data_IF_730864505861
#
_entry.id   IF_730864505861
#
_cell.length_a   1.000
_cell.length_b   1.000
_cell.length_c   1.000
_cell.angle_alpha   90.00
_cell.angle_beta   90.00
_cell.angle_gamma   90.00
#
_symmetry.space_group_name_H-M   'P 1'
#
loop_
_entity.id
_entity.type
_entity.pdbx_description
1 polymer ?
#
# COMPACT_ATOMS: atom_id res chain seq x y z
N UNK A 1 0.76 7.30 0.35
CA UNK A 1 1.53 7.58 2.03
C UNK A 1 0.01 7.90 2.37
N UNK A 2 -0.34 8.98 1.84
CA UNK A 2 -1.53 9.45 2.88
C UNK A 2 -2.81 9.05 2.82
N UNK A 3 -2.94 7.35 1.97
CA UNK A 3 -4.20 6.50 2.34
C UNK A 3 -3.83 6.04 3.45
N UNK A 4 -2.41 5.93 3.39
CA UNK A 4 -2.09 4.88 4.89
C UNK A 4 -1.68 5.29 6.13
N UNK A 5 -1.76 6.65 5.79
CA UNK A 5 -1.65 7.81 7.22
C UNK A 5 -3.25 7.79 7.67
N UNK A 6 -4.26 7.67 6.99
CA UNK A 6 -5.17 8.41 7.27
C UNK A 6 -5.76 6.91 7.56
N UNK A 7 -5.56 5.39 6.76
CA UNK A 7 -6.26 4.33 7.47
C UNK A 7 -5.62 4.28 8.62
N UNK A 8 -4.29 4.26 9.17
CA UNK A 8 -3.52 4.38 10.25
C UNK A 8 -4.12 5.11 11.36
N UNK A 9 -4.87 5.81 11.12
CA UNK A 9 -5.84 6.81 12.09
C UNK A 9 -7.37 5.96 12.36
N UNK A 10 -7.67 6.00 11.45
CA UNK A 10 -8.96 5.17 11.41
C UNK A 10 -8.95 4.44 12.65
N UNK A 11 -7.81 3.35 12.21
CA UNK A 11 -7.29 1.85 13.27
C UNK A 11 -7.30 2.15 14.18
N UNK A 12 -6.14 3.40 14.74
CA UNK A 12 -5.73 3.80 15.88
C UNK A 12 -7.04 4.43 16.75
N UNK A 13 -8.14 4.72 16.36
CA UNK A 13 -9.60 5.32 16.60
C UNK A 13 -10.25 4.20 16.86
N UNK A 14 -10.32 2.87 16.12
CA UNK A 14 -10.77 1.94 16.98
C UNK A 14 -10.38 1.24 17.99
N UNK A 15 -9.22 1.22 17.94
CA UNK A 15 -8.12 0.50 19.33
C UNK A 15 -8.88 1.59 19.84
N UNK A 16 -8.29 2.41 20.10
CA UNK A 16 -8.29 3.56 21.68
C UNK A 16 -9.65 3.68 22.00
N UNK A 17 -10.43 3.78 20.95
CA UNK A 17 -11.94 4.27 21.34
C UNK A 17 -12.86 3.69 21.23
N UNK A 18 -12.91 2.23 21.32
CA UNK A 18 -13.58 1.52 20.87
C UNK A 18 -15.44 1.55 20.60
N UNK A 19 -15.83 1.98 21.81
CA UNK A 19 -17.02 2.71 22.63
C UNK A 19 -17.81 3.54 21.22
N UNK A 20 -16.66 4.70 21.10
CA UNK A 20 -17.01 5.73 20.36
C UNK A 20 -16.75 5.50 18.52
N UNK A 21 -15.86 4.51 18.52
CA UNK A 21 -15.88 3.79 17.03
C UNK A 21 -17.14 3.20 16.68
N UNK A 22 -17.87 2.31 17.24
CA UNK A 22 -18.74 1.17 16.98
C UNK A 22 -19.87 2.27 16.98
N UNK A 23 -20.28 3.54 17.88
CA UNK A 23 -21.45 4.64 17.56
C UNK A 23 -21.10 5.31 15.86
N UNK A 24 -20.01 5.35 16.09
CA UNK A 24 -19.77 6.04 14.35
C UNK A 24 -20.11 5.37 13.51
N UNK A 25 -21.42 5.60 12.22
CA UNK A 25 -21.43 5.06 11.55
C UNK A 25 -20.80 4.67 10.35
N UNK A 26 -20.48 3.34 10.11
CA UNK A 26 -19.77 3.12 8.85
C UNK A 26 -19.88 3.97 7.60
N UNK A 27 -21.17 4.10 7.10
CA UNK A 27 -21.26 5.00 6.00
C UNK A 27 -20.28 6.10 6.23
N UNK A 28 -20.28 7.00 7.65
CA UNK A 28 -19.78 8.08 7.31
C UNK A 28 -18.37 7.76 7.79
N UNK A 29 -17.60 7.26 7.95
CA UNK A 29 -16.45 6.84 8.52
C UNK A 29 -15.35 6.33 7.17
N UNK A 30 -15.70 5.52 6.42
CA UNK A 30 -14.85 5.00 5.35
C UNK A 30 -14.87 5.96 4.58
N UNK A 31 -15.74 7.15 4.15
CA UNK A 31 -15.33 8.50 3.32
C UNK A 31 -14.72 9.50 3.99
N UNK A 32 -14.87 9.21 5.42
CA UNK A 32 -14.43 10.75 5.66
C UNK A 32 -12.94 10.92 5.68
N UNK A 33 -12.24 9.60 6.07
CA UNK A 33 -10.73 8.99 5.54
C UNK A 33 -10.40 8.78 4.67
N UNK A 34 -11.07 8.56 3.08
CA UNK A 34 -10.89 8.38 2.31
C UNK A 34 -10.71 9.91 1.35
N UNK A 35 -11.72 10.86 1.65
CA UNK A 35 -11.79 12.03 0.67
C UNK A 35 -10.53 12.39 1.15
N UNK A 36 -10.07 12.69 2.18
CA UNK A 36 -9.09 13.80 2.58
C UNK A 36 -7.70 13.20 1.87
N UNK A 37 -7.83 12.09 1.72
CA UNK A 37 -6.58 11.74 1.14
C UNK A 37 -6.39 11.35 -0.55
N UNK A 38 -8.04 11.72 -1.06
CA UNK A 38 -8.17 11.73 -2.39
C UNK A 38 -8.14 13.04 -2.89
N UNK A 39 -8.28 14.24 -2.07
CA UNK A 39 -8.22 15.15 -2.37
C UNK A 39 -6.58 15.80 -2.38
N UNK A 40 -5.90 15.47 -1.33
CA UNK A 40 -4.41 15.64 -1.34
C UNK A 40 -4.19 15.16 -2.67
N UNK A 41 -4.14 14.26 -3.08
CA UNK A 41 -3.63 13.59 -4.29
C UNK A 41 -3.97 14.75 -5.57
N UNK A 42 -5.40 14.64 -5.74
CA UNK A 42 -5.89 15.96 -6.92
C UNK A 42 -5.10 17.17 -6.76
N UNK A 43 -5.25 18.06 -5.27
CA UNK A 43 -4.13 19.10 -5.12
C UNK A 43 -2.99 18.83 -5.52
N UNK A 44 -2.26 18.00 -5.57
CA UNK A 44 -1.22 17.54 -5.80
C UNK A 44 -0.52 17.47 -7.33
N UNK A 45 -1.67 16.95 -7.70
CA UNK A 45 -1.40 16.74 -9.31
C UNK A 45 -1.52 18.02 -9.59
N UNK A 46 -3.10 18.97 -9.69
CA UNK A 46 -3.34 20.31 -10.10
C UNK A 46 -1.93 21.42 -9.72
N UNK A 47 -1.53 21.28 -8.79
CA UNK A 47 -0.35 22.22 -8.72
C UNK A 47 0.97 21.24 -9.72
N UNK A 48 0.99 19.95 -9.56
CA UNK A 48 2.18 19.55 -10.54
C UNK A 48 1.90 20.18 -11.89
N UNK A 49 0.61 20.21 -12.67
CA UNK A 49 0.52 20.69 -13.57
C UNK A 49 0.69 22.14 -14.01
N UNK A 50 0.29 22.95 -12.89
CA UNK A 50 0.19 24.30 -13.29
C UNK A 50 1.70 24.65 -13.03
N UNK A 51 2.21 24.26 -11.94
CA UNK A 51 3.93 24.66 -12.64
C UNK A 51 4.77 24.09 -13.55
N UNK A 52 3.70 23.10 -14.18
CA UNK A 52 4.76 21.89 -15.64
C UNK A 52 4.34 23.12 -16.73
N UNK A 53 3.56 23.30 -16.51
CA UNK A 53 2.36 24.33 -17.96
C UNK A 53 3.67 26.08 -17.47
N UNK A 54 3.94 26.92 -16.62
CA UNK A 54 4.22 27.66 -16.73
C UNK A 54 5.94 27.70 -16.83
N UNK A 55 6.33 26.38 -17.10
CA UNK A 55 8.13 26.42 -17.18
C UNK A 55 7.63 25.61 -18.91
N UNK A 56 8.66 26.26 -19.55
CA UNK A 56 8.49 26.14 -20.88
C UNK A 56 9.95 25.08 -21.38
N UNK A 57 10.11 24.68 -20.07
CA UNK A 57 11.73 23.72 -20.30
C UNK A 57 11.18 22.45 -20.59
N UNK A 58 11.75 22.16 -21.87
CA UNK A 58 11.74 20.38 -22.22
C UNK A 58 12.66 19.47 -20.81
N UNK A 59 11.41 18.95 -20.28
CA UNK A 59 12.03 17.84 -19.28
C UNK A 59 12.15 16.27 -19.73
N UNK A 60 12.65 15.71 -19.75
CA UNK A 60 12.59 14.29 -19.54
C UNK A 60 11.04 13.84 -18.69
N UNK A 61 10.78 12.93 -19.57
CA UNK A 61 9.56 12.21 -19.56
C UNK A 61 9.56 11.14 -17.77
N UNK A 62 9.66 11.71 -16.72
CA UNK A 62 9.69 11.05 -15.52
C UNK A 62 8.62 11.52 -14.69
N UNK A 63 8.10 10.95 -13.28
CA UNK A 63 7.99 11.13 -12.59
C UNK A 63 8.06 12.17 -11.52
N UNK A 64 8.97 12.42 -11.27
CA UNK A 64 10.03 13.03 -10.13
C UNK A 64 10.06 14.47 -10.94
N UNK A 65 10.44 14.66 -12.32
CA UNK A 65 10.29 15.64 -13.34
C UNK A 65 9.18 16.49 -13.55
N UNK A 66 8.02 16.37 -12.78
CA UNK A 66 6.54 17.36 -13.00
C UNK A 66 6.86 17.99 -11.98
N UNK A 67 7.69 17.64 -10.68
CA UNK A 67 8.12 18.92 -9.78
C UNK A 67 9.41 19.80 -9.98
N UNK A 68 9.14 21.08 -10.70
CA UNK A 68 10.09 21.85 -10.95
C UNK A 68 10.03 23.10 -9.62
N UNK A 69 11.32 23.57 -10.01
CA UNK A 69 11.82 24.75 -9.48
C UNK A 69 11.31 24.53 -7.50
N UNK A 70 10.53 25.35 -7.03
CA UNK A 70 10.69 25.51 -5.26
C UNK A 70 9.82 24.40 -4.71
N UNK A 71 8.90 24.18 -5.88
CA UNK A 71 7.39 22.82 -5.36
C UNK A 71 8.43 21.53 -5.66
N UNK A 72 9.52 20.93 -6.18
CA UNK A 72 9.99 19.85 -5.78
C UNK A 72 11.04 19.96 -4.70
N UNK A 73 10.97 21.21 -4.06
CA UNK A 73 11.28 21.26 -2.23
C UNK A 73 10.25 20.78 -1.09
N UNK A 74 9.34 21.61 -1.61
CA UNK A 74 8.42 21.44 -1.12
C UNK A 74 7.79 19.95 -0.59
N UNK A 75 7.77 19.29 -2.06
CA UNK A 75 6.78 18.25 -2.50
C UNK A 75 8.08 16.52 -1.66
N UNK A 76 9.19 16.94 -2.17
CA UNK A 76 10.54 16.05 -1.15
C UNK A 76 10.15 16.33 0.74
N UNK A 77 10.42 17.53 1.13
CA UNK A 77 9.92 17.67 2.37
C UNK A 77 8.88 17.20 3.04
N UNK A 78 7.52 17.22 2.42
CA UNK A 78 5.98 17.01 2.88
C UNK A 78 6.02 15.13 2.38
N UNK A 79 6.57 15.08 1.77
CA UNK A 79 6.63 13.41 1.81
C UNK A 79 7.56 12.67 2.41
N UNK A 80 8.66 13.36 2.90
CA UNK A 80 9.48 12.82 4.17
C UNK A 80 8.71 12.59 5.23
N UNK A 81 8.11 13.77 5.21
CA UNK A 81 7.40 14.35 6.94
C UNK A 81 6.15 13.51 6.81
N UNK A 82 5.41 13.30 5.78
CA UNK A 82 4.02 12.44 5.84
C UNK A 82 4.06 11.01 5.72
N UNK A 83 5.57 10.27 5.06
CA UNK A 83 6.09 8.71 5.65
C UNK A 83 6.88 8.45 6.82
N UNK A 84 7.25 9.28 7.80
CA UNK A 84 8.00 9.71 8.93
C UNK A 84 6.84 9.29 9.87
N UNK A 85 5.42 10.29 9.66
CA UNK A 85 4.72 10.39 10.39
C UNK A 85 3.90 9.03 10.19
N UNK A 86 3.89 8.46 9.42
CA UNK A 86 2.92 7.02 9.19
C UNK A 86 3.25 5.95 9.50
N UNK A 87 5.04 6.20 9.93
CA UNK A 87 5.72 4.81 10.09
C UNK A 87 5.74 4.74 11.98
N UNK A 88 5.58 5.90 12.44
CA UNK A 88 5.83 6.76 14.03
C UNK A 88 4.30 6.31 14.26
N UNK A 89 3.11 6.33 13.58
CA UNK A 89 1.54 6.11 14.02
C UNK A 89 1.43 4.83 13.92
N UNK A 90 1.93 4.07 13.33
CA UNK A 90 1.87 2.59 12.58
C UNK A 90 2.60 1.74 14.04
N UNK A 91 4.02 2.22 14.56
CA UNK A 91 4.77 1.91 15.32
C UNK A 91 4.14 1.62 16.77
N UNK A 92 3.53 2.92 16.87
CA UNK A 92 2.74 3.27 18.43
C UNK A 92 1.32 2.38 18.54
N UNK A 93 1.49 2.09 17.53
CA UNK A 93 -0.45 1.49 17.38
C UNK A 93 0.00 0.12 17.56
N UNK A 94 1.37 -0.58 17.12
CA UNK A 94 1.78 -1.82 17.48
C UNK A 94 2.52 -1.78 18.88
N UNK A 95 2.80 -0.61 19.38
CA UNK A 95 2.58 -1.50 21.26
C UNK A 95 1.50 -1.39 21.64
N UNK A 96 0.65 -0.64 21.43
CA UNK A 96 -0.64 -0.42 22.04
C UNK A 96 -1.26 -2.03 22.38
N UNK A 97 -1.10 -2.64 20.70
CA UNK A 97 -1.93 -3.56 20.39
C UNK A 97 -1.05 -4.78 21.41
N UNK A 98 0.25 -5.08 21.39
CA UNK A 98 0.76 -5.95 22.00
C UNK A 98 0.50 -5.32 23.24
N UNK A 99 0.43 -4.31 24.19
CA UNK A 99 0.18 -4.42 25.23
C UNK A 99 -1.49 -4.33 25.75
N UNK A 100 -2.25 -4.46 24.91
CA UNK A 100 -3.66 -4.96 25.03
C UNK A 100 -4.08 -6.22 24.81
N UNK A 101 -3.23 -7.15 24.73
CA UNK A 101 -3.55 -8.29 24.68
C UNK A 101 -5.03 -8.67 24.12
N UNK A 102 -5.09 -8.32 22.94
CA UNK A 102 -6.56 -8.40 22.12
C UNK A 102 -6.55 -9.54 21.43
N UNK A 103 -7.98 -9.99 21.18
CA UNK A 103 -8.03 -11.30 20.67
C UNK A 103 -7.75 -11.71 19.35
N UNK A 104 -7.18 -12.83 19.35
CA UNK A 104 -6.46 -13.75 18.42
C UNK A 104 -6.71 -13.28 16.94
N UNK A 105 -8.26 -12.62 16.39
CA UNK A 105 -8.52 -12.82 15.25
C UNK A 105 -8.29 -11.24 14.50
N UNK A 106 -8.24 -10.51 15.17
CA UNK A 106 -8.55 -9.15 15.12
C UNK A 106 -6.56 -8.76 15.15
N UNK A 107 -6.21 -9.46 15.79
CA UNK A 107 -4.84 -9.76 15.98
C UNK A 107 -3.95 -9.74 14.42
N UNK A 108 -4.57 -10.73 14.25
CA UNK A 108 -4.14 -11.18 13.04
C UNK A 108 -4.17 -10.61 11.87
N UNK A 109 -5.11 -9.91 11.43
CA UNK A 109 -5.58 -9.03 10.29
C UNK A 109 -4.44 -7.39 10.89
N UNK A 110 -4.55 -7.44 11.81
CA UNK A 110 -3.53 -6.05 12.57
C UNK A 110 -2.21 -6.03 12.16
N UNK A 111 -1.46 -7.29 12.10
CA UNK A 111 -0.68 -7.76 11.96
C UNK A 111 0.17 -7.93 10.78
N UNK A 112 -0.84 -8.08 10.01
CA UNK A 112 -0.53 -8.34 8.36
C UNK A 112 -0.85 -7.30 8.13
N UNK A 113 -1.53 -6.12 8.28
CA UNK A 113 -1.46 -4.74 7.96
C UNK A 113 -0.42 -3.96 8.39
N UNK A 114 0.17 -4.38 9.80
CA UNK A 114 1.44 -3.66 10.17
C UNK A 114 2.93 -4.05 9.24
N UNK A 115 2.67 -5.28 8.84
CA UNK A 115 3.83 -5.86 8.08
C UNK A 115 3.91 -5.38 6.77
N UNK A 116 2.58 -4.98 6.01
CA UNK A 116 2.54 -4.31 4.70
C UNK A 116 3.21 -2.81 4.92
N UNK A 117 2.27 -2.12 5.90
CA UNK A 117 2.72 -0.68 5.93
C UNK A 117 4.05 -0.45 6.55
N UNK A 118 4.71 -1.19 7.40
CA UNK A 118 6.30 -1.17 7.32
C UNK A 118 7.25 -1.23 6.38
N UNK A 119 6.18 -2.55 5.22
CA UNK A 119 7.36 -2.67 3.90
C UNK A 119 7.13 -1.63 2.83
N UNK A 120 5.85 -0.89 2.73
CA UNK A 120 5.70 0.21 1.87
C UNK A 120 6.03 1.25 2.78
N UNK A 121 5.71 1.38 3.79
CA UNK A 121 6.70 2.76 4.56
C UNK A 121 8.20 2.98 4.49
N UNK A 122 9.03 1.70 4.50
CA UNK A 122 10.31 1.98 4.37
C UNK A 122 10.49 1.83 2.79
N UNK A 123 10.08 1.18 1.48
CA UNK A 123 10.33 1.91 0.63
C UNK A 123 9.81 3.18 -0.34
N UNK A 124 9.19 3.79 0.47
CA UNK A 124 8.91 5.02 0.11
C UNK A 124 9.73 5.96 1.07
N UNK A 125 10.29 5.47 2.05
CA UNK A 125 11.47 6.69 2.69
C UNK A 125 12.55 6.00 2.07
N UNK A 126 12.97 5.18 2.05
CA UNK A 126 14.39 4.65 0.65
C UNK A 126 14.47 5.81 -0.39
N UNK A 127 13.07 5.80 -1.04
CA UNK A 127 13.01 6.23 -2.53
C UNK A 127 13.38 7.89 -1.93
N UNK A 128 12.53 8.26 -1.11
CA UNK A 128 12.33 9.69 -0.80
C UNK A 128 13.68 10.35 -0.24
N UNK A 129 14.43 9.41 0.84
CA UNK A 129 15.37 9.96 1.16
C UNK A 129 17.15 9.74 0.48
N UNK A 130 16.50 8.88 -1.19
CA UNK A 130 17.63 8.67 -1.89
C UNK A 130 17.78 9.98 -2.58
N UNK A 131 16.20 10.05 -3.04
CA UNK A 131 16.06 11.31 -4.05
C UNK A 131 16.39 12.92 -2.93
N UNK A 132 15.93 13.29 -2.18
CA UNK A 132 16.69 14.36 -1.03
C UNK A 132 17.98 14.26 -0.78
N UNK A 133 18.77 13.18 -0.78
CA UNK A 133 20.54 12.87 -0.66
C UNK A 133 21.48 13.79 -1.82
N UNK A 134 20.30 13.25 -3.22
CA UNK A 134 20.82 13.59 -4.60
C UNK A 134 20.84 15.62 -4.84
N UNK A 135 20.14 15.62 -3.97
CA UNK A 135 20.16 17.28 -3.88
C UNK A 135 21.15 17.79 -3.52
N UNK A 136 21.59 17.29 -2.46
CA UNK A 136 22.99 17.94 -1.49
C UNK A 136 23.94 17.38 -1.79
N UNK A 137 24.48 16.27 -3.06
CA UNK A 137 25.63 15.87 -3.42
C UNK A 137 25.73 16.51 -4.67
N UNK A 138 27.25 16.95 -4.85
CA UNK A 138 27.40 17.70 -6.54
C UNK A 138 27.72 16.60 -7.31
N UNK A 139 26.49 15.88 -8.10
CA UNK A 139 26.79 15.08 -9.25
C UNK A 139 26.33 15.51 -10.55
N UNK A 140 26.82 15.00 -11.73
CA UNK A 140 26.15 15.45 -12.73
C UNK A 140 24.79 15.16 -12.43
N UNK A 141 23.92 16.02 -13.69
CA UNK A 141 22.56 16.15 -13.98
C UNK A 141 21.90 14.57 -14.50
N UNK A 142 22.88 14.00 -15.78
CA UNK A 142 22.28 12.65 -15.54
C UNK A 142 22.54 11.83 -14.58
N UNK A 143 23.72 11.59 -13.93
CA UNK A 143 23.84 10.79 -12.82
C UNK A 143 22.60 10.95 -11.64
N UNK A 144 22.52 12.31 -11.38
CA UNK A 144 21.36 12.12 -10.47
C UNK A 144 19.89 11.60 -11.45
N UNK A 145 19.58 12.03 -12.77
CA UNK A 145 18.57 11.34 -13.47
C UNK A 145 18.17 10.03 -12.98
N UNK A 146 19.53 9.21 -13.44
CA UNK A 146 19.58 7.60 -12.86
C UNK A 146 18.42 7.30 -11.83
N UNK A 147 20.00 8.00 -10.94
CA UNK A 147 19.67 7.41 -9.28
C UNK A 147 18.16 7.49 -8.85
N UNK A 148 17.77 9.10 -9.18
CA UNK A 148 16.01 9.32 -8.91
C UNK A 148 15.01 8.17 -9.76
N UNK A 149 15.64 7.50 -10.92
CA UNK A 149 14.89 6.26 -11.42
C UNK A 149 15.33 5.02 -10.73
N UNK A 150 16.32 4.64 -10.43
CA UNK A 150 16.35 3.85 -9.54
C UNK A 150 15.85 3.88 -8.12
N UNK A 151 15.67 4.86 -7.54
CA UNK A 151 15.06 5.12 -6.04
C UNK A 151 13.70 4.77 -6.34
N UNK A 152 12.98 4.92 -7.87
CA UNK A 152 11.58 4.35 -7.76
C UNK A 152 11.23 3.42 -8.34
N UNK A 153 11.95 2.43 -8.02
CA UNK A 153 12.29 1.25 -7.86
C UNK A 153 11.66 0.73 -6.24
N UNK A 154 12.18 0.93 -5.25
CA UNK A 154 11.88 0.69 -4.02
C UNK A 154 10.79 0.76 -3.44
N UNK A 155 9.95 1.81 -4.49
CA UNK A 155 8.74 2.32 -3.99
C UNK A 155 7.31 0.87 -4.72
N UNK A 156 8.03 0.71 -5.57
CA UNK A 156 7.22 -0.06 -6.81
C UNK A 156 7.38 -1.36 -6.36
N UNK A 157 8.50 -1.92 -5.84
CA UNK A 157 8.77 -3.32 -5.02
C UNK A 157 7.51 -3.08 -4.08
N UNK A 158 7.84 -2.22 -3.11
CA UNK A 158 7.28 -2.07 -1.90
C UNK A 158 5.78 -2.07 -1.78
N UNK A 159 4.67 -1.14 -2.99
CA UNK A 159 3.87 -1.67 -3.31
C UNK A 159 3.72 -2.43 -3.66
N UNK A 160 3.83 -3.68 -4.70
CA UNK A 160 3.63 -4.86 -5.44
C UNK A 160 3.49 -5.38 -3.80
N UNK A 161 4.27 -5.81 -3.07
CA UNK A 161 4.22 -7.12 -2.27
C UNK A 161 3.54 -7.22 -1.41
N UNK A 162 2.28 -5.86 -0.90
CA UNK A 162 1.47 -5.94 -0.12
C UNK A 162 0.35 -6.90 -0.78
N UNK A 163 0.02 -6.94 -1.71
CA UNK A 163 -1.21 -8.10 -2.05
C UNK A 163 -0.27 -9.56 -1.79
N UNK A 164 1.09 -10.04 -1.84
CA UNK A 164 1.53 -10.88 -1.35
C UNK A 164 1.46 -11.29 -0.01
N UNK A 165 1.38 -10.44 0.64
CA UNK A 165 1.01 -10.33 2.38
C UNK A 165 -0.16 -10.36 2.59
N UNK A 166 -0.98 -9.80 2.08
CA UNK A 166 -2.37 -9.78 2.16
C UNK A 166 -2.61 -11.27 2.13
N UNK A 167 -2.22 -11.52 0.89
CA UNK A 167 -2.90 -13.33 0.17
C UNK A 167 -2.23 -14.36 1.37
N UNK A 168 -0.89 -14.35 2.13
CA UNK A 168 -0.52 -15.17 2.41
C UNK A 168 -0.93 -15.53 3.77
N UNK A 169 -1.39 -14.03 4.85
CA UNK A 169 -1.57 -13.86 5.92
C UNK A 169 -3.19 -13.56 6.10
N UNK A 170 -3.91 -13.32 5.27
CA UNK A 170 -5.37 -12.90 5.45
C UNK A 170 -6.18 -14.27 4.67
N UNK A 171 -6.60 -14.84 6.05
CA UNK A 171 -7.53 -16.01 5.51
C UNK A 171 -8.83 -15.55 4.59
N UNK A 172 -9.49 -14.79 5.13
CA UNK A 172 -10.70 -13.72 4.13
C UNK A 172 -10.25 -13.16 2.85
N UNK A 173 -9.09 -12.94 2.64
CA UNK A 173 -8.91 -12.04 1.58
C UNK A 173 -8.52 -13.67 0.67
N UNK A 174 -8.06 -14.25 0.73
CA UNK A 174 -7.66 -15.30 0.00
C UNK A 174 -9.03 -16.30 -0.46
N UNK A 175 -9.91 -16.22 0.48
CA UNK A 175 -10.98 -16.75 0.02
C UNK A 175 -11.52 -16.41 -0.83
N UNK A 176 -12.56 -14.71 -0.48
CA UNK A 176 -12.51 -14.09 -1.59
C UNK A 176 -11.51 -13.57 -2.61
N UNK A 177 -10.46 -13.84 -2.50
CA UNK A 177 -9.38 -14.02 -4.59
C UNK A 177 -10.06 -15.68 -4.78
N UNK A 178 -9.74 -16.63 -3.80
CA UNK A 178 -10.15 -17.85 -4.79
C UNK A 178 -12.07 -17.59 -5.25
N UNK A 179 -12.78 -17.39 -4.49
CA UNK A 179 -14.00 -16.72 -5.14
C UNK A 179 -14.18 -16.37 -6.33
N UNK A 180 -13.67 -15.34 -6.47
CA UNK A 180 -13.53 -14.71 -8.09
C UNK A 180 -12.29 -15.50 -8.96
N UNK A 181 -11.71 -15.69 -8.39
CA UNK A 181 -10.88 -16.87 -9.16
C UNK A 181 -11.84 -17.81 -9.69
N UNK A 182 -12.78 -18.77 -9.02
CA UNK A 182 -13.42 -19.56 -9.69
C UNK A 182 -14.56 -19.11 -10.65
N UNK A 183 -14.50 -18.21 -10.55
CA UNK A 183 -15.84 -17.09 -11.88
C UNK A 183 -15.18 -16.67 -12.99
N UNK A 184 -13.64 -16.90 -13.11
CA UNK A 184 -13.12 -16.60 -14.00
C UNK A 184 -13.73 -18.13 -15.33
N UNK A 185 -14.00 -17.54 -16.41
CA UNK A 185 -14.44 -18.26 -17.19
C UNK A 185 -13.69 -19.44 -17.66
N UNK A 186 -12.15 -18.79 -18.03
CA UNK A 186 -11.31 -19.54 -18.59
C UNK A 186 -10.57 -20.69 -17.59
N UNK A 187 -11.19 -20.93 -16.28
CA UNK A 187 -10.57 -21.97 -15.40
C UNK A 187 -11.76 -23.31 -15.29
N UNK A 188 -13.14 -23.37 -16.16
CA UNK A 188 -14.36 -23.37 -15.83
C UNK A 188 -13.80 -25.29 -16.79
N UNK A 189 -13.02 -25.15 -17.33
CA UNK A 189 -12.65 -26.37 -18.63
C UNK A 189 -11.91 -26.71 -17.86
N UNK A 190 -10.54 -26.85 -16.76
CA UNK A 190 -9.35 -27.41 -16.81
C UNK A 190 -9.74 -28.10 -15.63
N UNK A 191 -10.95 -28.72 -15.01
CA UNK A 191 -11.01 -29.08 -13.72
C UNK A 191 -12.43 -29.96 -14.31
N UNK A 192 -12.72 -31.00 -15.43
CA UNK A 192 -12.71 -32.34 -15.28
C UNK A 192 -11.78 -33.35 -14.54
N UNK A 193 -11.80 -33.29 -13.14
CA UNK A 193 -11.43 -34.49 -12.52
C UNK A 193 -12.36 -35.80 -12.87
N UNK A 194 -11.74 -36.43 -13.90
CA UNK A 194 -12.10 -37.87 -14.22
C UNK A 194 -12.47 -38.03 -12.84
N UNK A 195 -14.18 -38.84 -12.79
CA UNK A 195 -14.96 -39.29 -12.79
C UNK A 195 -14.36 -40.82 -11.70
N UNK A 196 -14.47 -40.64 -10.93
CA UNK A 196 -14.08 -42.58 -9.99
C UNK A 196 -13.89 -43.29 -11.00
N UNK A 197 -12.96 -44.03 -11.09
CA UNK A 197 -12.92 -45.57 -11.70
C UNK A 197 -13.88 -46.32 -10.71
N UNK A 198 -14.82 -46.92 -10.73
CA UNK A 198 -14.77 -47.76 -9.88
C UNK A 198 -14.53 -49.21 -10.37
N UNK A 199 -13.30 -50.26 -9.45
CA UNK A 199 -12.89 -50.84 -10.17
C UNK A 199 -14.12 -52.25 -9.75
N UNK A 200 -15.03 -52.54 -10.64
CA UNK A 200 -15.73 -53.56 -10.33
C UNK A 200 -14.92 -55.20 -10.34
N UNK A 201 -14.39 -55.55 -8.69
CA UNK A 201 -14.01 -56.71 -8.87
C UNK A 201 -14.72 -57.63 -8.99
N UNK A 202 -14.54 -58.23 -9.96
CA UNK A 202 -15.12 -59.35 -10.31
C UNK A 202 -14.61 -61.03 -9.99
N UNK A 203 -15.75 -61.58 -8.53
CA UNK A 203 -15.29 -62.77 -8.09
C UNK A 203 -15.59 -63.84 -9.21
N UNK A 204 -14.56 -64.51 -9.30
CA UNK A 204 -14.22 -65.45 -10.23
C UNK A 204 -14.23 -67.04 -8.85
N UNK A 205 -15.62 -67.47 -8.99
CA UNK A 205 -15.53 -69.00 -8.24
C UNK A 205 -14.89 -70.15 -9.38
N UNK A 206 -13.90 -70.99 -8.65
CA UNK A 206 -13.38 -72.15 -9.07
C UNK A 206 -12.71 -72.78 -7.59
#
# INVERSE_FOLDING_TARGET
>A
MAILFFTGIDRSMAILKPLRYRTMRRRISVPAMTIPAALYAVVILILACIYAINNDGKVICVLVAIYSGQFDWIWGILATLVNLATIILYAVLSRIIVKAETSNRNFELLQTLKIAVAFVGMGHLASTTIYMVTKFVNISDVTRFYIRCYAGVFINISVSFNWLFYYWRSEEYRNAFRRQFKKLPCLKNTVNLQTKHTMQQITTVH
#
